data_IF_413402883899
#
_entry.id   IF_413402883899
#
_cell.length_a   1.000
_cell.length_b   1.000
_cell.length_c   1.000
_cell.angle_alpha   90.00
_cell.angle_beta   90.00
_cell.angle_gamma   90.00
#
_symmetry.space_group_name_H-M   'P 1'
#
loop_
_entity.id
_entity.type
_entity.pdbx_description
1 polymer ?
#
# COMPACT_ATOMS: atom_id res chain seq x y z
N UNK A 1 -5.25 5.23 -9.69
CA UNK A 1 -4.05 6.39 -9.32
C UNK A 1 -3.26 6.76 -10.24
N UNK A 2 -3.21 7.81 -10.85
CA UNK A 2 -1.85 8.62 -11.32
C UNK A 2 -1.15 9.13 -10.08
N UNK A 3 0.53 8.53 -9.66
CA UNK A 3 1.30 9.14 -8.61
C UNK A 3 2.06 10.31 -8.90
N UNK A 4 1.65 10.99 -10.07
CA UNK A 4 2.62 11.92 -10.67
C UNK A 4 1.41 13.20 -10.21
N UNK A 5 1.92 14.37 -9.52
CA UNK A 5 1.64 15.67 -9.86
C UNK A 5 1.59 16.20 -10.66
N UNK A 6 0.82 17.14 -11.50
CA UNK A 6 0.86 17.81 -12.36
C UNK A 6 1.34 19.25 -12.36
N UNK A 7 2.46 19.54 -12.60
CA UNK A 7 3.15 21.02 -12.46
C UNK A 7 1.97 22.05 -11.72
N UNK A 8 2.22 22.92 -10.72
CA UNK A 8 1.35 23.84 -10.13
C UNK A 8 -0.54 22.85 -9.16
N UNK A 9 -0.03 21.48 -9.26
CA UNK A 9 -1.54 21.15 -8.29
C UNK A 9 -1.47 21.49 -6.95
N UNK A 10 -1.95 22.18 -6.31
CA UNK A 10 -2.26 22.46 -4.85
C UNK A 10 -3.97 21.85 -4.40
N UNK A 11 -4.52 20.79 -5.06
CA UNK A 11 -5.43 20.14 -4.27
C UNK A 11 -5.06 18.87 -3.30
N UNK A 12 -6.05 18.26 -3.01
CA UNK A 12 -5.78 17.45 -1.55
C UNK A 12 -4.71 16.32 -1.81
N UNK A 13 -3.71 15.18 -0.87
CA UNK A 13 -3.23 14.48 -1.41
C UNK A 13 -1.34 14.90 -1.97
N UNK A 14 -1.49 15.75 -2.22
CA UNK A 14 -0.29 16.62 -3.00
C UNK A 14 1.11 16.15 -1.80
N UNK A 15 0.58 15.82 -0.30
CA UNK A 15 2.25 15.12 0.36
C UNK A 15 2.12 13.98 -0.21
N UNK A 16 1.55 13.27 -0.04
CA UNK A 16 0.90 11.61 -0.35
C UNK A 16 2.31 11.57 -1.64
N UNK A 17 1.54 12.17 -2.39
CA UNK A 17 2.13 12.30 -4.66
C UNK A 17 3.52 12.64 -4.30
N UNK A 18 3.89 13.35 -3.49
CA UNK A 18 5.43 14.16 -3.18
C UNK A 18 6.20 13.21 -2.37
N UNK A 19 5.66 12.31 -1.48
CA UNK A 19 6.51 11.23 -0.34
C UNK A 19 6.33 10.48 -1.80
N UNK A 20 5.13 9.48 -2.27
CA UNK A 20 5.24 8.50 -3.27
C UNK A 20 6.11 8.47 -4.44
N UNK A 21 6.37 9.90 -5.33
CA UNK A 21 7.72 10.20 -6.28
C UNK A 21 8.86 10.22 -5.34
N UNK A 22 9.18 9.67 -4.39
CA UNK A 22 10.63 9.48 -4.33
C UNK A 22 10.81 7.86 -3.97
N UNK A 23 10.05 6.87 -4.06
CA UNK A 23 10.24 5.45 -4.56
C UNK A 23 10.89 5.94 -6.09
N UNK A 24 10.81 6.77 -6.77
CA UNK A 24 11.15 6.95 -8.01
C UNK A 24 10.89 5.88 -9.10
N UNK A 25 9.59 5.47 -9.37
CA UNK A 25 9.19 3.95 -9.67
C UNK A 25 8.89 4.48 -11.54
N UNK A 26 9.28 3.88 -12.05
CA UNK A 26 8.67 3.71 -13.93
C UNK A 26 7.72 3.15 -14.10
N UNK A 27 7.45 3.20 -15.52
CA UNK A 27 6.28 2.03 -15.89
C UNK A 27 6.71 0.93 -15.98
N UNK A 28 8.17 0.54 -16.64
CA UNK A 28 8.90 -0.68 -16.13
C UNK A 28 8.32 -1.47 -15.25
N UNK A 29 7.85 -0.60 -13.56
CA UNK A 29 7.88 -1.51 -12.76
C UNK A 29 6.17 -1.76 -12.40
N UNK A 30 5.29 -1.24 -13.04
CA UNK A 30 3.87 -1.57 -12.82
C UNK A 30 3.70 -2.75 -12.53
N UNK A 31 4.45 -3.71 -13.48
CA UNK A 31 3.93 -5.41 -13.59
C UNK A 31 4.27 -6.09 -12.41
N UNK A 32 5.08 -5.34 -11.59
CA UNK A 32 6.01 -5.61 -10.94
C UNK A 32 5.52 -5.50 -9.62
N UNK A 33 5.09 -4.63 -9.44
CA UNK A 33 4.34 -3.70 -7.56
C UNK A 33 2.96 -3.20 -8.09
N UNK A 34 2.79 -4.02 -6.55
CA UNK A 34 1.39 -2.39 -6.87
C UNK A 34 1.20 -2.00 -4.78
N UNK A 35 0.16 -1.23 -4.82
CA UNK A 35 -0.05 -0.47 -3.81
C UNK A 35 -1.71 -0.94 -3.44
N UNK A 36 -2.25 -1.03 -2.48
CA UNK A 36 -3.34 -1.48 -2.28
C UNK A 36 -4.58 -0.27 -2.07
N UNK A 37 -5.66 -0.11 -2.39
CA UNK A 37 -6.46 0.75 -2.48
C UNK A 37 -7.56 0.28 -2.32
N UNK A 38 -8.66 0.51 -1.18
CA UNK A 38 -9.83 -0.83 -0.77
C UNK A 38 -11.26 -0.13 -1.16
N UNK A 39 -10.68 0.68 -1.68
CA UNK A 39 -12.21 1.62 -2.04
C UNK A 39 -12.17 1.62 -3.75
N UNK A 40 -13.14 1.65 -4.22
CA UNK A 40 -13.39 1.71 -5.72
C UNK A 40 -13.62 2.86 -5.77
N UNK A 41 -14.23 4.05 -4.68
CA UNK A 41 -14.74 5.38 -5.50
C UNK A 41 -13.44 6.22 -4.60
N UNK A 42 -13.29 7.65 -5.33
CA UNK A 42 -12.52 8.62 -4.67
C UNK A 42 -12.55 9.13 -3.43
N UNK A 43 -11.75 9.20 -2.77
CA UNK A 43 -12.40 10.22 -1.36
C UNK A 43 -11.47 11.20 -0.89
N UNK A 44 -11.99 12.20 -0.62
CA UNK A 44 -10.72 13.35 -0.30
C UNK A 44 -10.87 13.87 1.22
N UNK A 45 -9.80 14.16 2.21
CA UNK A 45 -9.26 14.40 3.32
C UNK A 45 -9.42 12.98 3.94
N UNK A 46 -9.43 13.13 5.74
CA UNK A 46 -9.49 11.94 6.31
C UNK A 46 -10.86 11.15 6.45
N UNK A 47 -10.92 10.00 6.30
CA UNK A 47 -12.56 9.05 6.02
C UNK A 47 -11.96 7.86 7.12
N UNK A 48 -12.91 8.39 8.29
CA UNK A 48 -13.56 7.33 9.85
C UNK A 48 -13.67 5.49 8.45
N UNK A 49 -13.31 5.14 7.71
CA UNK A 49 -13.76 4.14 7.05
C UNK A 49 -14.08 2.71 7.84
N UNK A 50 -14.62 1.81 7.54
CA UNK A 50 -15.41 1.04 8.37
C UNK A 50 -15.14 -0.44 7.57
N UNK A 51 -15.06 -1.53 7.99
CA UNK A 51 -15.18 -2.58 6.69
C UNK A 51 -16.96 -2.62 6.27
N UNK A 52 -17.74 -2.28 7.01
CA UNK A 52 -19.26 -1.72 5.99
C UNK A 52 -19.17 -1.16 4.91
N UNK A 53 -18.12 -0.10 4.79
CA UNK A 53 -17.99 1.02 3.69
C UNK A 53 -17.88 0.13 2.41
N UNK A 54 -16.75 -1.31 2.45
CA UNK A 54 -16.29 -1.65 1.55
C UNK A 54 -17.25 -2.61 0.85
N UNK A 55 -17.24 -2.29 -0.79
CA UNK A 55 -17.88 -3.52 -1.50
C UNK A 55 -16.93 -4.50 -1.67
N UNK A 56 -17.79 -5.96 -1.71
CA UNK A 56 -17.33 -6.85 -1.75
C UNK A 56 -16.56 -7.54 -2.65
N UNK A 57 -17.22 -7.19 -3.71
CA UNK A 57 -16.86 -7.23 -5.04
C UNK A 57 -15.84 -6.54 -5.93
N UNK A 58 -15.37 -6.03 -5.06
CA UNK A 58 -13.79 -4.76 -5.03
C UNK A 58 -12.88 -5.34 -4.47
N UNK A 59 -12.95 -6.08 -3.12
CA UNK A 59 -12.57 -6.81 -2.41
C UNK A 59 -11.88 -8.13 -2.91
N UNK A 60 -12.87 -8.68 -3.71
CA UNK A 60 -12.53 -10.35 -4.04
C UNK A 60 -11.67 -10.11 -5.77
N UNK A 61 -12.12 -8.52 -6.06
CA UNK A 61 -11.18 -8.43 -7.35
C UNK A 61 -9.71 -8.29 -6.82
N UNK A 62 -9.57 -6.87 -5.88
CA UNK A 62 -8.43 -7.16 -5.07
C UNK A 62 -7.45 -8.42 -4.24
N UNK A 63 -8.19 -9.32 -4.48
CA UNK A 63 -7.39 -10.52 -3.71
C UNK A 63 -6.96 -11.25 -4.83
N UNK A 64 -7.57 -11.27 -5.93
CA UNK A 64 -7.09 -11.68 -7.29
C UNK A 64 -5.80 -10.94 -7.04
N UNK A 65 -6.18 -9.84 -7.64
CA UNK A 65 -5.11 -9.40 -8.21
C UNK A 65 -4.02 -9.08 -7.66
N UNK A 66 -4.08 -9.38 -6.00
CA UNK A 66 -3.25 -9.50 -5.22
C UNK A 66 -1.66 -11.13 -5.66
N UNK A 67 -2.75 -11.92 -5.87
CA UNK A 67 -2.15 -13.58 -5.88
C UNK A 67 -2.13 -13.89 -7.79
N UNK A 68 -2.16 -12.52 -8.23
CA UNK A 68 -1.75 -12.92 -9.92
C UNK A 68 -0.04 -13.22 -10.10
N UNK A 69 -0.15 -13.92 -11.23
CA UNK A 69 1.28 -14.56 -11.18
C UNK A 69 2.54 -12.90 -11.91
N UNK A 70 2.09 -12.35 -12.25
CA UNK A 70 2.78 -11.26 -12.32
C UNK A 70 3.52 -10.45 -11.22
N UNK A 71 2.52 -10.40 -10.47
CA UNK A 71 2.88 -9.86 -8.28
C UNK A 71 3.77 -9.86 -8.40
N UNK A 72 5.01 -9.14 -8.28
CA UNK A 72 6.25 -9.53 -7.19
C UNK A 72 5.87 -9.23 -6.19
N UNK A 73 5.37 -7.87 -5.53
CA UNK A 73 5.51 -7.09 -4.56
C UNK A 73 4.12 -6.36 -4.36
N UNK A 74 3.58 -6.64 -2.87
CA UNK A 74 2.34 -5.97 -2.64
C UNK A 74 2.66 -5.11 -1.56
N UNK A 75 2.24 -3.98 -1.76
CA UNK A 75 2.33 -2.87 -0.11
C UNK A 75 1.18 -2.11 0.18
N UNK A 76 1.04 -2.71 1.61
CA UNK A 76 -0.28 -2.19 2.47
C UNK A 76 -0.14 -1.32 3.10
N UNK A 77 -0.71 -0.06 3.30
CA UNK A 77 -0.58 0.62 4.72
C UNK A 77 -1.09 0.02 5.76
N UNK A 78 -1.30 0.46 7.03
CA UNK A 78 -1.04 0.06 7.91
C UNK A 78 -2.48 0.34 8.62
N UNK A 79 -3.00 1.14 8.09
CA UNK A 79 -4.70 1.36 8.29
C UNK A 79 -5.13 0.42 7.29
N UNK A 80 -4.97 0.08 5.76
CA UNK A 80 -5.69 -0.63 4.87
C UNK A 80 -5.59 -2.39 5.47
N UNK A 81 -4.30 -1.99 5.84
CA UNK A 81 -3.79 -3.65 6.44
C UNK A 81 -5.13 -4.45 8.04
N UNK A 82 -5.25 -3.08 8.83
CA UNK A 82 -6.56 -3.28 9.47
C UNK A 82 -7.63 -3.43 9.39
N UNK A 83 -8.19 -2.75 7.81
CA UNK A 83 -9.30 -2.48 7.60
C UNK A 83 -9.73 -4.11 6.59
N UNK A 84 -8.55 -4.41 6.01
CA UNK A 84 -8.61 -6.20 5.50
C UNK A 84 -8.50 -7.00 6.44
N UNK A 85 -7.98 -6.87 7.58
CA UNK A 85 -7.88 -7.99 8.81
C UNK A 85 -9.04 -8.13 9.28
N UNK A 86 -10.29 -6.87 9.22
CA UNK A 86 -12.10 -7.27 9.62
C UNK A 86 -12.32 -7.76 8.57
N UNK A 87 -12.06 -7.99 7.37
CA UNK A 87 -12.97 -9.12 6.13
C UNK A 87 -12.63 -10.18 6.32
N UNK A 88 -13.84 -11.28 6.03
CA UNK A 88 -13.40 -12.45 5.71
C UNK A 88 -12.77 -13.00 4.67
N UNK A 89 -12.65 -12.20 3.53
CA UNK A 89 -12.13 -12.16 2.26
C UNK A 89 -10.34 -12.56 2.16
N UNK A 90 -9.70 -11.78 3.12
CA UNK A 90 -8.47 -11.81 3.42
C UNK A 90 -8.22 -12.55 4.46
N UNK A 91 -8.68 -13.86 4.68
CA UNK A 91 -8.43 -14.50 5.81
C UNK A 91 -7.10 -15.14 5.81
N UNK A 92 -5.83 -15.43 4.82
CA UNK A 92 -4.90 -15.64 4.78
C UNK A 92 -4.01 -14.49 6.01
N UNK A 93 -4.58 -13.29 6.29
CA UNK A 93 -3.73 -12.45 7.11
C UNK A 93 -4.01 -12.92 8.50
N UNK A 94 -5.02 -13.50 8.88
CA UNK A 94 -4.94 -14.15 10.18
C UNK A 94 -4.00 -14.60 10.27
N UNK A 95 -3.13 -15.73 9.59
CA UNK A 95 -1.77 -16.37 10.26
C UNK A 95 -0.89 -15.41 9.75
N UNK A 96 -0.84 -14.31 9.01
CA UNK A 96 0.08 -13.54 8.99
C UNK A 96 1.32 -13.08 9.87
N UNK A 97 2.12 -13.46 10.34
CA UNK A 97 3.12 -13.14 11.27
C UNK A 97 4.14 -11.77 10.53
N UNK A 98 4.34 -10.64 11.50
CA UNK A 98 5.63 -9.97 11.23
C UNK A 98 6.51 -10.50 11.12
N UNK A 99 7.35 -10.77 10.24
CA UNK A 99 8.95 -11.32 10.22
C UNK A 99 10.06 -10.35 10.76
N UNK A 100 10.44 -10.64 11.49
CA UNK A 100 11.27 -9.25 12.23
C UNK A 100 13.22 -9.18 10.94
N UNK A 101 13.70 -8.03 11.12
CA UNK A 101 14.80 -7.86 10.64
C UNK A 101 14.89 -7.47 9.31
N UNK A 102 13.49 -6.61 8.69
CA UNK A 102 13.59 -5.82 7.64
C UNK A 102 13.01 -4.53 8.12
N UNK A 103 13.67 -3.20 7.37
CA UNK A 103 13.16 -1.91 6.71
C UNK A 103 11.61 -2.17 7.34
N UNK A 104 10.49 -2.80 6.06
CA UNK A 104 9.15 -3.34 6.07
C UNK A 104 9.17 -4.31 6.86
N UNK A 105 8.04 -3.90 7.32
CA UNK A 105 7.12 -5.58 7.91
C UNK A 105 6.50 -6.28 6.92
N UNK A 106 7.18 -7.47 6.94
CA UNK A 106 7.06 -8.42 5.93
C UNK A 106 5.60 -9.49 6.90
N UNK A 107 4.80 -10.00 6.14
CA UNK A 107 3.49 -10.46 6.40
C UNK A 107 3.57 -11.79 5.20
N UNK A 108 4.32 -11.91 4.40
CA UNK A 108 3.76 -12.74 3.27
C UNK A 108 5.26 -13.20 2.48
N UNK A 109 6.18 -14.09 3.06
CA UNK A 109 7.47 -14.58 2.01
C UNK A 109 7.23 -15.03 0.64
N UNK A 110 6.23 -16.11 0.65
CA UNK A 110 6.03 -16.58 -0.72
C UNK A 110 5.48 -15.78 -1.41
N UNK A 111 5.59 -15.64 -2.75
CA UNK A 111 5.31 -14.88 -3.86
C UNK A 111 3.49 -14.81 -4.47
N UNK A 112 3.53 -13.69 -4.02
CA UNK A 112 3.55 -12.25 -3.99
C UNK A 112 4.15 -11.80 -2.50
N UNK A 113 5.23 -11.36 -2.51
CA UNK A 113 5.93 -10.68 -0.96
C UNK A 113 4.85 -9.76 -0.73
N UNK A 114 4.75 -9.63 0.58
CA UNK A 114 3.61 -8.88 0.74
C UNK A 114 3.78 -8.17 1.85
N UNK A 115 3.92 -6.72 1.68
CA UNK A 115 4.89 -5.83 2.80
C UNK A 115 3.87 -4.79 3.47
N UNK A 116 3.78 -4.58 4.84
CA UNK A 116 3.34 -3.28 5.72
C UNK A 116 4.27 -2.32 5.33
N UNK A 117 3.70 -0.68 5.74
CA UNK A 117 4.42 0.05 5.33
C UNK A 117 3.44 1.40 5.88
N UNK A 118 4.16 2.46 6.24
CA UNK A 118 3.43 3.64 6.75
C UNK A 118 2.75 4.58 5.62
N UNK A 119 1.74 5.02 5.95
CA UNK A 119 0.94 5.55 4.99
C UNK A 119 1.82 7.08 4.34
N UNK A 120 1.67 7.10 3.04
CA UNK A 120 2.86 8.48 2.45
C UNK A 120 2.52 9.72 2.93
N UNK A 121 1.21 10.29 3.69
CA UNK A 121 0.87 11.23 4.08
C UNK A 121 0.85 11.91 5.44
N UNK A 122 1.67 10.13 5.86
CA UNK A 122 2.33 10.53 7.90
C UNK A 122 3.59 11.24 7.69
N UNK A 123 3.62 12.06 9.00
CA UNK A 123 4.18 12.86 9.43
C UNK A 123 4.81 12.89 10.66
N UNK A 124 5.71 13.76 11.33
CA UNK A 124 5.71 14.22 13.04
C UNK A 124 6.82 13.14 13.24
N UNK A 125 6.40 12.57 14.30
CA UNK A 125 7.35 11.13 15.06
C UNK A 125 7.60 10.19 14.14
N UNK A 126 6.81 9.69 13.32
CA UNK A 126 6.76 8.64 12.23
C UNK A 126 7.83 8.75 10.92
N UNK A 127 8.10 10.57 10.44
CA UNK A 127 8.68 10.83 9.36
C UNK A 127 9.77 9.94 9.23
N UNK A 128 10.78 9.93 10.38
CA UNK A 128 11.97 9.01 9.80
C UNK A 128 12.10 7.55 9.18
N UNK A 129 10.78 6.86 10.07
CA UNK A 129 10.65 5.94 9.78
C UNK A 129 10.42 5.45 8.25
N UNK A 130 9.07 6.51 7.83
CA UNK A 130 8.66 6.74 6.41
C UNK A 130 9.76 6.95 5.66
N UNK A 131 10.54 7.18 5.82
CA UNK A 131 11.58 7.87 4.82
C UNK A 131 13.08 6.57 4.39
N UNK A 132 13.29 5.74 5.56
CA UNK A 132 13.56 4.46 5.56
C UNK A 132 12.83 3.72 4.83
N UNK A 133 11.41 3.44 5.47
CA UNK A 133 10.51 2.73 4.45
C UNK A 133 10.37 2.75 2.99
N UNK A 134 10.52 4.06 2.39
CA UNK A 134 10.51 4.68 1.07
C UNK A 134 11.44 4.18 0.25
N UNK A 135 12.96 4.38 0.84
CA UNK A 135 13.93 3.59 0.71
C UNK A 135 14.34 2.36 0.21
N UNK A 136 13.42 1.39 1.71
CA UNK A 136 13.58 0.21 1.35
C UNK A 136 12.58 -0.52 0.26
N UNK A 137 11.55 0.20 -0.29
CA UNK A 137 10.64 0.05 -1.02
C UNK A 137 11.48 0.03 -2.58
N UNK A 138 11.97 0.94 -2.74
CA UNK A 138 12.75 1.69 -3.68
C UNK A 138 13.40 0.13 -3.97
N UNK A 139 14.90 -0.22 -2.74
CA UNK A 139 15.52 -1.10 -3.27
C UNK A 139 14.89 -2.66 -3.60
N UNK A 140 13.93 -2.80 -3.47
CA UNK A 140 13.40 -4.07 -3.07
C UNK A 140 12.49 -4.34 -5.11
N UNK A 141 12.66 -3.31 -5.73
CA UNK A 141 12.47 -2.60 -7.01
C UNK A 141 13.23 -2.58 -8.14
N UNK A 142 14.76 -2.29 -7.62
CA UNK A 142 16.32 -2.61 -7.84
C UNK A 142 16.26 -4.30 -8.24
#
# INVERSE_FOLDING_TARGET
HHPFLLDGYKGDGRKYHKEFSKIRLSCKDASRISFIELLHLPTTGRNDLKSSDLDKNHLQYIHKAIFSEHTKAVFISDAVFKLMKKTSIFSWMNDAKQIEGHTLKVFHEKKPLIYKHLHFSTYGKFQAQKEEEIKAIHNIIL
#
